data_IF_980758805472
#
_entry.id   IF_980758805472
#
_cell.length_a   1.000
_cell.length_b   1.000
_cell.length_c   1.000
_cell.angle_alpha   90.00
_cell.angle_beta   90.00
_cell.angle_gamma   90.00
#
_symmetry.space_group_name_H-M   'P 1'
#
loop_
_entity.id
_entity.type
_entity.pdbx_description
1 polymer ?
#
# COMPACT_ATOMS: atom_id res chain seq x y z
N UNK A 1 -7.87 -15.92 -4.43
CA UNK A 1 -7.35 -15.10 -5.40
C UNK A 1 -6.74 -16.69 -6.68
N UNK A 2 -6.79 -16.71 -7.63
CA UNK A 2 -5.95 -17.29 -8.78
C UNK A 2 -4.31 -17.10 -8.45
N UNK A 3 -3.75 -18.22 -8.36
CA UNK A 3 -1.91 -17.82 -9.00
C UNK A 3 -1.74 -16.86 -9.45
N UNK A 4 -2.51 -16.99 -10.80
CA UNK A 4 -2.32 -16.28 -12.16
C UNK A 4 -2.51 -14.40 -11.42
N UNK A 5 -3.51 -13.97 -11.07
CA UNK A 5 -3.67 -13.14 -10.56
C UNK A 5 -2.70 -12.42 -9.68
N UNK A 6 -2.07 -13.06 -8.58
CA UNK A 6 -1.07 -12.98 -7.68
C UNK A 6 0.37 -12.65 -8.53
N UNK A 7 0.80 -13.50 -9.67
CA UNK A 7 1.52 -13.50 -10.68
C UNK A 7 1.55 -12.19 -10.63
N UNK A 8 0.53 -11.83 -11.30
CA UNK A 8 0.61 -10.52 -12.20
C UNK A 8 0.56 -9.22 -11.52
N UNK A 9 -0.16 -9.08 -10.60
CA UNK A 9 0.20 -8.04 -9.67
C UNK A 9 1.48 -7.98 -8.82
N UNK A 10 2.27 -8.99 -8.60
CA UNK A 10 3.85 -9.18 -8.26
C UNK A 10 4.52 -8.68 -9.62
N UNK A 11 4.50 -8.85 -10.34
CA UNK A 11 5.15 -8.42 -11.45
C UNK A 11 5.07 -6.49 -11.87
N UNK A 12 3.45 -6.60 -11.97
CA UNK A 12 3.28 -5.00 -12.29
C UNK A 12 3.77 -4.30 -10.49
N UNK A 13 3.91 -4.61 -9.48
CA UNK A 13 4.59 -4.30 -8.39
C UNK A 13 6.13 -3.90 -8.91
N UNK A 14 7.01 -4.89 -8.97
CA UNK A 14 8.48 -4.79 -9.60
C UNK A 14 8.06 -3.86 -11.10
N UNK A 15 7.53 -3.76 -11.69
CA UNK A 15 7.52 -2.81 -12.76
C UNK A 15 7.29 -0.80 -12.60
N UNK A 16 6.39 -1.01 -11.40
CA UNK A 16 6.35 0.21 -10.72
C UNK A 16 7.62 0.03 -9.66
N UNK A 17 8.10 -0.60 -9.32
CA UNK A 17 9.39 -0.19 -8.23
C UNK A 17 10.46 0.03 -9.36
N UNK A 18 10.56 -0.45 -9.98
CA UNK A 18 12.00 -0.09 -11.26
C UNK A 18 11.88 0.67 -11.94
N UNK A 19 10.64 1.07 -12.62
CA UNK A 19 10.38 2.12 -13.61
C UNK A 19 9.79 3.39 -12.62
N UNK A 20 8.72 3.35 -11.70
CA UNK A 20 8.38 4.08 -11.09
C UNK A 20 9.17 5.45 -9.71
N UNK A 21 10.17 4.26 -9.55
CA UNK A 21 11.61 4.77 -8.57
C UNK A 21 11.63 6.30 -8.93
N UNK A 22 12.36 6.38 -10.16
CA UNK A 22 12.70 7.84 -10.43
C UNK A 22 11.37 8.62 -10.68
N UNK A 23 10.19 8.38 -10.87
CA UNK A 23 9.20 9.00 -10.99
C UNK A 23 8.25 9.78 -9.51
N UNK A 24 8.19 11.08 -9.68
CA UNK A 24 7.37 11.77 -8.81
C UNK A 24 6.24 10.81 -8.25
N UNK A 25 5.32 10.03 -9.15
CA UNK A 25 4.15 9.11 -9.14
C UNK A 25 4.35 8.13 -8.87
N UNK A 26 5.53 6.97 -8.66
CA UNK A 26 5.62 5.72 -8.74
C UNK A 26 5.49 4.92 -7.48
N UNK A 27 5.67 5.99 -6.85
CA UNK A 27 5.58 5.86 -4.82
C UNK A 27 4.39 6.03 -4.93
N UNK A 28 3.74 7.09 -5.37
CA UNK A 28 2.16 6.95 -5.22
C UNK A 28 1.24 5.49 -5.67
N UNK A 29 1.92 4.63 -6.82
CA UNK A 29 1.66 4.07 -7.79
C UNK A 29 1.40 3.09 -7.05
N UNK A 30 2.69 2.79 -6.11
CA UNK A 30 2.80 1.41 -5.21
C UNK A 30 1.75 1.38 -4.17
N UNK A 31 1.31 2.55 -3.95
CA UNK A 31 0.29 2.40 -2.67
C UNK A 31 -1.07 1.98 -3.48
N UNK A 32 -1.56 2.65 -4.70
CA UNK A 32 -2.91 2.25 -5.45
C UNK A 32 -2.59 0.74 -6.05
N UNK A 33 -1.63 0.02 -5.99
CA UNK A 33 -0.91 -0.97 -6.50
C UNK A 33 -1.38 -2.21 -4.76
N UNK A 34 -0.91 -2.16 -3.94
CA UNK A 34 -1.48 -2.54 -2.62
C UNK A 34 -2.43 -2.29 -2.62
N UNK A 35 -3.10 -1.17 -2.29
CA UNK A 35 -4.62 -0.99 -1.78
C UNK A 35 -5.68 -2.05 -2.98
N UNK A 36 -5.33 -1.92 -4.35
CA UNK A 36 -6.14 -2.61 -4.92
C UNK A 36 -5.93 -4.48 -4.68
N UNK A 37 -4.40 -4.52 -4.43
CA UNK A 37 -4.21 -5.97 -3.83
C UNK A 37 -5.31 -6.57 -2.56
N UNK A 38 -5.17 -5.75 -1.49
CA UNK A 38 -5.78 -5.83 -0.62
C UNK A 38 -7.38 -5.73 -0.65
N UNK A 39 -8.07 -5.01 -1.42
CA UNK A 39 -9.17 -5.23 -2.21
C UNK A 39 -9.41 -6.48 -2.71
N UNK A 40 -8.63 -7.33 -3.48
CA UNK A 40 -8.75 -8.49 -4.38
C UNK A 40 -8.85 -9.36 -3.65
N UNK A 41 -7.75 -9.36 -2.68
CA UNK A 41 -7.72 -10.66 -1.70
C UNK A 41 -8.29 -10.36 -0.42
N UNK A 42 -9.20 -11.43 0.05
CA UNK A 42 -10.90 -11.64 0.90
C UNK A 42 -9.94 -11.94 2.19
N UNK A 43 -8.47 -12.62 2.32
CA UNK A 43 -8.42 -12.40 3.45
C UNK A 43 -7.27 -11.36 4.29
N UNK A 44 -7.06 -10.13 3.46
CA UNK A 44 -6.30 -8.86 3.78
C UNK A 44 -7.49 -7.92 3.80
N UNK A 45 -8.88 -8.10 3.80
CA UNK A 45 -9.98 -7.04 4.10
C UNK A 45 -9.44 -6.79 5.59
N UNK A 46 -9.31 -7.33 6.51
CA UNK A 46 -8.82 -6.80 7.80
C UNK A 46 -7.98 -5.68 7.84
N UNK A 47 -7.14 -6.16 6.90
CA UNK A 47 -5.58 -5.15 7.05
C UNK A 47 -6.27 -3.92 6.36
N UNK A 48 -6.97 -3.72 5.24
CA UNK A 48 -7.54 -2.76 4.60
C UNK A 48 -8.12 -1.88 5.48
N UNK A 49 -8.98 -2.67 6.69
CA UNK A 49 -9.92 -2.16 8.04
C UNK A 49 -8.77 -1.33 8.64
N UNK A 50 -7.71 -2.16 9.21
CA UNK A 50 -6.65 -1.52 10.57
C UNK A 50 -5.91 -0.44 9.53
N UNK A 51 -5.42 -0.37 8.08
CA UNK A 51 -4.26 0.44 7.47
C UNK A 51 -4.92 2.30 8.07
N UNK A 52 -6.20 2.61 7.57
CA UNK A 52 -6.86 4.14 8.30
C UNK A 52 -6.75 3.96 9.85
N UNK A 53 -6.63 3.18 10.65
CA UNK A 53 -6.17 2.80 12.56
C UNK A 53 -4.77 3.34 12.58
N UNK A 54 -3.86 2.48 11.92
CA UNK A 54 -2.47 2.17 11.82
C UNK A 54 -1.98 4.14 11.30
N UNK A 55 -2.68 4.50 10.13
CA UNK A 55 -2.09 6.13 9.53
C UNK A 55 -2.30 6.86 10.65
N UNK A 56 -3.88 6.90 11.26
CA UNK A 56 -4.30 7.56 12.40
C UNK A 56 -3.26 7.89 13.73
N UNK A 57 -2.90 5.89 14.04
CA UNK A 57 -1.97 6.36 15.24
C UNK A 57 -0.77 6.94 14.92
N UNK A 58 0.07 6.38 13.73
CA UNK A 58 0.98 7.32 13.24
C UNK A 58 1.25 8.85 13.27
N UNK A 59 -0.06 9.82 13.05
CA UNK A 59 -0.28 11.01 12.93
C UNK A 59 -0.12 11.83 14.44
N UNK A 60 -0.88 11.08 15.70
CA UNK A 60 -1.31 11.02 16.53
C UNK A 60 0.21 11.37 16.74
N UNK A 61 0.93 10.19 16.98
CA UNK A 61 2.48 9.96 17.34
C UNK A 61 3.44 11.13 16.91
N UNK A 62 3.16 11.84 15.69
CA UNK A 62 3.66 12.26 15.36
C UNK A 62 3.56 13.63 15.45
N UNK A 63 2.31 13.85 15.32
CA UNK A 63 1.65 15.44 16.36
C UNK A 63 2.18 15.62 17.46
N UNK A 64 2.20 14.41 18.44
CA UNK A 64 2.87 14.35 20.18
C UNK A 64 4.10 14.88 19.75
N UNK A 65 4.98 14.51 19.11
CA UNK A 65 6.52 14.46 19.07
C UNK A 65 7.08 16.35 18.60
N UNK A 66 5.75 16.77 17.74
CA UNK A 66 6.06 18.16 17.47
C UNK A 66 5.05 19.04 18.49
N UNK A 67 4.01 18.41 19.23
CA UNK A 67 3.61 19.33 20.45
C UNK A 67 4.23 19.27 21.33
N UNK A 68 5.49 18.50 21.75
CA UNK A 68 5.68 18.00 23.40
C UNK A 68 7.31 18.98 23.32
#
# INVERSE_FOLDING_TARGET
>A
MNWVVRGVMLLTGLVVLGWGHDKEYGIWSLGFLLAAWMMLEPRLKPALILLPVAGLTGVVALLWQHTG
#
